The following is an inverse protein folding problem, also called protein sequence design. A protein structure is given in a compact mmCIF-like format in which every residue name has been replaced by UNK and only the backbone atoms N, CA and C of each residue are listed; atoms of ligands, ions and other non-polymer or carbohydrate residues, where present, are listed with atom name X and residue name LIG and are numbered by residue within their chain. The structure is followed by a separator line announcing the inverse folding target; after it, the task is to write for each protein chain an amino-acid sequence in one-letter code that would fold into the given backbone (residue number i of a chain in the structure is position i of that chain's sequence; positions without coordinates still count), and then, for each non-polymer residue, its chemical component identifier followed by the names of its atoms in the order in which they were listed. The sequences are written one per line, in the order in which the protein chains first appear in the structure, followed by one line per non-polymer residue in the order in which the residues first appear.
data_IF_238414823261
#
_entry.id   IF_238414823261
#
_cell.length_a   1.000
_cell.length_b   1.000
_cell.length_c   1.000
_cell.angle_alpha   90.00
_cell.angle_beta   90.00
_cell.angle_gamma   90.00
#
_symmetry.space_group_name_H-M   'P 1'
#
loop_
_entity.id
_entity.type
_entity.pdbx_description
1 polymer ?
#
# COMPACT_ATOMS: atom_id res chain seq x y z
N UNK A 1 39.03 -0.76 12.25
CA UNK A 1 38.87 -1.34 11.45
C UNK A 1 37.91 -1.89 11.25
N UNK A 2 36.50 -1.26 10.64
CA UNK A 2 35.50 -1.88 10.69
C UNK A 2 34.74 -0.82 9.89
N UNK A 3 35.14 -0.35 8.76
CA UNK A 3 33.76 0.70 7.96
C UNK A 3 33.46 0.19 6.02
N UNK A 4 34.81 -0.30 5.95
CA UNK A 4 34.68 -0.82 4.75
C UNK A 4 33.61 -1.84 3.64
N UNK A 5 33.30 -2.92 4.28
CA UNK A 5 32.53 -4.13 4.29
C UNK A 5 30.91 -3.34 3.97
N UNK A 6 29.90 -2.29 4.70
CA UNK A 6 28.82 -2.25 4.74
C UNK A 6 28.80 -1.13 3.61
N UNK A 7 29.97 -0.55 2.74
CA UNK A 7 29.44 0.25 1.66
C UNK A 7 29.49 -0.80 0.27
N UNK A 8 30.22 -1.58 0.23
CA UNK A 8 29.95 -2.66 -0.90
C UNK A 8 29.01 -2.93 -1.25
N UNK A 9 28.88 -3.72 -0.28
CA UNK A 9 27.06 -4.80 -0.15
C UNK A 9 26.02 -3.68 -0.74
N UNK A 10 26.03 -2.81 0.12
CA UNK A 10 24.85 -1.60 -0.79
C UNK A 10 24.86 -1.25 -2.16
N UNK A 11 26.26 -1.16 -2.48
CA UNK A 11 26.70 -0.46 -3.79
C UNK A 11 26.11 -1.78 -4.85
N UNK A 12 26.53 -3.37 -4.54
CA UNK A 12 25.97 -4.35 -5.13
C UNK A 12 24.58 -4.81 -5.37
N UNK A 13 23.93 -4.30 -3.80
CA UNK A 13 22.50 -4.53 -4.37
C UNK A 13 21.62 -3.55 -4.56
N UNK A 14 22.04 -2.27 -5.04
CA UNK A 14 21.81 -1.18 -5.60
C UNK A 14 21.29 -1.52 -7.34
N UNK A 15 23.09 -1.71 -7.35
CA UNK A 15 22.65 -2.18 -8.96
C UNK A 15 22.07 -3.44 -9.36
N UNK A 16 21.90 -4.39 -8.43
CA UNK A 16 21.27 -5.62 -8.55
C UNK A 16 19.37 -4.96 -8.85
N UNK A 17 19.08 -4.44 -8.08
CA UNK A 17 17.66 -3.56 -8.67
C UNK A 17 17.63 -2.75 -9.27
N UNK A 18 18.84 -2.01 -9.74
CA UNK A 18 18.45 -1.40 -10.78
C UNK A 18 18.27 -2.07 -12.04
N UNK A 19 19.17 -3.28 -12.23
CA UNK A 19 19.12 -4.42 -13.59
C UNK A 19 17.68 -4.77 -13.50
N UNK A 20 16.90 -5.50 -12.27
CA UNK A 20 15.79 -6.19 -12.20
C UNK A 20 14.90 -4.76 -12.91
N UNK A 21 14.93 -3.74 -12.20
CA UNK A 21 13.66 -2.67 -12.56
C UNK A 21 14.09 -2.23 -13.96
N UNK A 22 15.14 -2.50 -14.86
CA UNK A 22 15.41 -2.13 -16.61
C UNK A 22 15.23 -3.51 -17.11
N UNK A 23 15.23 -4.59 -16.64
CA UNK A 23 14.78 -6.20 -16.85
C UNK A 23 13.10 -6.49 -16.95
N UNK A 24 12.79 -5.80 -16.33
CA UNK A 24 10.89 -6.22 -16.06
C UNK A 24 10.19 -4.46 -16.66
N UNK A 25 11.31 -3.36 -16.93
CA UNK A 25 10.46 -2.54 -18.01
C UNK A 25 10.38 -3.13 -18.98
N UNK A 26 11.66 -3.26 -19.49
CA UNK A 26 11.93 -3.92 -21.11
C UNK A 26 11.02 -5.19 -21.18
N UNK A 27 10.79 -6.03 -20.50
CA UNK A 27 9.56 -7.19 -20.95
C UNK A 27 8.35 -6.67 -21.05
N UNK A 28 8.06 -5.61 -19.80
CA UNK A 28 6.34 -4.89 -20.40
C UNK A 28 6.13 -4.65 -21.52
N UNK A 29 7.01 -3.63 -21.47
CA UNK A 29 6.87 -2.82 -22.66
C UNK A 29 6.36 -4.19 -23.90
N UNK A 30 7.69 -4.83 -23.98
CA UNK A 30 7.41 -5.96 -25.06
C UNK A 30 5.78 -7.09 -25.32
N UNK A 31 5.69 -6.95 -23.61
CA UNK A 31 4.46 -7.82 -23.36
C UNK A 31 3.17 -6.95 -23.76
N UNK A 32 3.01 -5.50 -23.81
CA UNK A 32 2.13 -4.54 -24.31
C UNK A 32 2.18 -4.80 -25.69
N UNK A 33 2.99 -4.51 -26.43
CA UNK A 33 3.65 -4.26 -27.92
C UNK A 33 3.00 -5.77 -28.81
N UNK A 34 3.25 -6.82 -27.76
CA UNK A 34 2.64 -8.51 -28.22
C UNK A 34 1.55 -8.87 -27.85
N UNK A 35 0.82 -8.15 -26.96
CA UNK A 35 -0.23 -7.99 -26.25
C UNK A 35 -1.00 -7.89 -27.42
N UNK A 36 -0.99 -6.70 -27.92
CA UNK A 36 -2.05 -5.83 -28.86
C UNK A 36 -1.78 -6.55 -30.16
N UNK A 37 -0.26 -6.66 -30.58
CA UNK A 37 -0.06 -7.73 -31.77
C UNK A 37 -0.65 -9.05 -32.02
N UNK A 38 -0.83 -9.95 -30.89
CA UNK A 38 -1.44 -11.00 -30.77
C UNK A 38 -2.30 -11.42 -30.60
N UNK A 39 -2.85 -9.94 -29.89
CA UNK A 39 -4.65 -10.32 -29.67
C UNK A 39 -4.70 -10.93 -28.50
N UNK A 40 -3.75 -11.07 -27.70
CA UNK A 40 -3.91 -11.63 -26.25
C UNK A 40 -4.29 -10.94 -25.20
N UNK A 41 -5.51 -11.24 -24.49
CA UNK A 41 -6.04 -10.12 -23.19
C UNK A 41 -5.36 -10.44 -21.95
N UNK A 42 -5.01 -12.16 -21.83
CA UNK A 42 -4.26 -12.50 -21.01
C UNK A 42 -2.76 -11.98 -20.57
N UNK A 43 -2.19 -12.51 -21.45
CA UNK A 43 -0.94 -11.29 -22.28
C UNK A 43 -0.62 -9.97 -21.79
N UNK A 44 -1.70 -9.03 -22.62
CA UNK A 44 -2.00 -7.78 -22.06
C UNK A 44 -2.16 -7.70 -20.52
N UNK A 45 -2.67 -8.68 -20.09
CA UNK A 45 -3.31 -7.90 -18.57
C UNK A 45 -2.26 -8.13 -17.56
N UNK A 46 -1.17 -8.88 -18.18
CA UNK A 46 0.23 -9.31 -16.93
C UNK A 46 1.23 -8.03 -17.17
N UNK A 47 1.23 -7.55 -18.59
CA UNK A 47 1.32 -6.34 -19.15
C UNK A 47 1.36 -5.26 -18.40
N UNK A 48 -0.10 -5.34 -18.33
CA UNK A 48 -0.85 -3.97 -17.56
C UNK A 48 -0.50 -4.00 -16.17
N UNK A 49 -0.85 -4.97 -15.51
CA UNK A 49 -0.06 -5.25 -14.37
C UNK A 49 0.92 -4.66 -13.60
N UNK A 50 2.09 -5.05 -14.70
CA UNK A 50 3.84 -4.34 -14.22
C UNK A 50 3.76 -3.36 -14.72
N UNK A 51 2.92 -2.71 -16.15
CA UNK A 51 2.92 -1.39 -16.25
C UNK A 51 2.56 -0.64 -14.63
N UNK A 52 1.63 -1.01 -14.32
CA UNK A 52 0.77 -0.54 -13.19
C UNK A 52 2.24 -0.26 -11.78
N UNK A 53 2.30 -1.56 -11.79
CA UNK A 53 3.33 -1.41 -10.82
C UNK A 53 4.69 -0.52 -11.07
N UNK A 54 5.47 -0.25 -12.35
CA UNK A 54 6.15 0.64 -12.33
C UNK A 54 5.52 1.91 -12.38
N UNK A 55 4.38 2.54 -12.36
CA UNK A 55 3.66 3.61 -11.96
C UNK A 55 3.75 4.15 -11.03
N UNK A 56 2.98 2.95 -10.28
CA UNK A 56 3.11 3.02 -8.33
C UNK A 56 4.73 3.29 -7.93
N UNK A 57 5.24 3.00 -8.50
CA UNK A 57 7.01 2.81 -7.89
C UNK A 57 7.18 4.65 -8.32
N UNK A 58 6.99 5.08 -8.89
CA UNK A 58 6.96 6.94 -9.62
C UNK A 58 6.27 7.57 -8.88
N UNK A 59 5.03 6.87 -8.28
CA UNK A 59 4.23 7.71 -7.55
C UNK A 59 4.19 7.93 -6.26
N UNK A 60 4.73 6.92 -5.82
CA UNK A 60 5.42 6.58 -4.55
C UNK A 60 6.51 7.57 -4.49
N UNK A 61 7.42 7.18 -5.14
CA UNK A 61 8.79 7.99 -4.74
C UNK A 61 8.73 9.13 -5.16
N UNK A 62 8.13 10.44 -5.65
CA UNK A 62 7.49 11.44 -5.78
C UNK A 62 6.83 11.90 -4.65
N UNK A 63 5.42 11.20 -4.15
CA UNK A 63 4.80 11.35 -2.80
C UNK A 63 5.55 11.38 -1.45
N UNK A 64 6.59 9.97 -1.75
CA UNK A 64 7.70 10.55 -0.63
C UNK A 64 8.86 11.24 -0.38
N UNK A 65 9.12 12.22 -1.65
CA UNK A 65 9.56 13.40 -1.71
C UNK A 65 9.04 14.47 -1.27
N UNK A 66 7.59 14.36 -1.51
CA UNK A 66 7.18 15.68 -1.26
C UNK A 66 6.66 15.01 0.36
N UNK A 67 6.36 14.34 0.92
CA UNK A 67 6.29 14.12 2.23
C UNK A 67 6.96 14.83 3.36
N UNK A 68 8.62 14.81 2.51
CA UNK A 68 9.52 15.01 3.44
C UNK A 68 9.93 16.64 2.94
N UNK A 69 8.88 17.37 2.07
CA UNK A 69 9.47 18.88 2.24
C UNK A 69 9.00 19.63 3.33
N UNK A 70 9.35 20.80 4.41
CA UNK A 70 9.36 21.23 5.45
C UNK A 70 7.65 21.99 5.11
N UNK A 71 7.53 22.17 6.44
CA UNK A 71 6.18 22.90 6.58
C UNK A 71 5.50 24.12 6.41
N UNK A 72 5.39 24.84 5.83
CA UNK A 72 4.95 26.57 5.49
C UNK A 72 3.79 26.87 6.53
N UNK A 73 3.46 27.93 6.69
CA UNK A 73 2.17 28.54 7.66
C UNK A 73 0.86 28.06 7.02
N UNK A 74 1.09 27.74 5.46
CA UNK A 74 -0.29 27.50 4.58
C UNK A 74 -0.28 26.04 4.58
N UNK A 75 0.51 25.59 5.36
CA UNK A 75 0.48 24.10 5.01
C UNK A 75 1.11 23.68 6.15
N UNK A 76 0.43 23.63 7.59
CA UNK A 76 1.09 23.14 8.78
C UNK A 76 1.20 21.64 8.61
N UNK A 77 0.78 20.86 8.43
CA UNK A 77 1.06 19.23 8.44
C UNK A 77 2.20 18.94 7.47
N UNK A 78 2.20 19.81 6.12
CA UNK A 78 3.04 19.83 4.96
C UNK A 78 2.49 18.76 4.39
N UNK A 79 2.99 18.17 3.65
CA UNK A 79 2.41 16.77 2.38
C UNK A 79 2.46 15.83 2.92
N UNK A 80 2.61 15.25 4.46
CA UNK A 80 2.59 14.41 5.13
C UNK A 80 1.56 13.14 4.56
N UNK A 81 0.56 13.31 3.82
CA UNK A 81 -0.41 12.38 3.41
C UNK A 81 -0.47 12.35 1.76
N UNK A 82 0.95 12.83 1.22
CA UNK A 82 1.01 12.47 -0.14
C UNK A 82 1.11 10.79 -0.03
N UNK A 83 1.91 10.19 0.61
CA UNK A 83 2.20 9.00 0.35
C UNK A 83 0.76 8.07 0.63
N UNK A 84 -0.39 8.18 1.47
CA UNK A 84 -1.37 8.25 1.35
C UNK A 84 -2.21 8.03 0.35
N UNK A 85 -2.05 9.48 -0.15
CA UNK A 85 -3.18 9.78 -1.65
C UNK A 85 -2.15 8.86 -2.58
N UNK A 86 -1.05 8.45 -2.76
CA UNK A 86 -0.43 7.71 -3.56
C UNK A 86 -0.96 6.48 -3.62
N UNK A 87 -1.29 5.88 -2.70
CA UNK A 87 -1.24 4.49 -2.41
C UNK A 87 -2.82 4.19 -2.53
N UNK A 88 -3.77 5.41 -2.24
CA UNK A 88 -5.26 5.02 -2.61
C UNK A 88 -5.57 5.33 -4.37
N UNK A 89 -4.66 6.41 -5.06
CA UNK A 89 -4.18 6.31 -6.51
C UNK A 89 -3.55 5.26 -7.15
N UNK A 90 -2.73 4.67 -6.75
CA UNK A 90 -2.10 3.57 -7.27
C UNK A 90 -3.12 2.19 -7.28
N UNK A 91 -4.17 2.01 -6.34
CA UNK A 91 -4.85 0.92 -6.04
C UNK A 91 -6.46 1.06 -6.76
N UNK A 92 -6.61 2.28 -6.78
CA UNK A 92 -7.84 3.27 -7.96
C UNK A 92 -7.59 2.50 -9.26
N UNK A 93 -6.59 3.12 -9.43
CA UNK A 93 -5.39 2.67 -11.62
C UNK A 93 -6.21 1.33 -11.69
N UNK A 94 -5.43 0.69 -10.43
CA UNK A 94 -5.52 -1.11 -10.78
C UNK A 94 -6.73 -1.87 -10.69
N UNK A 95 -7.81 -1.32 -9.82
CA UNK A 95 -9.05 -1.28 -9.87
C UNK A 95 -9.52 -0.82 -11.20
N UNK A 96 -9.37 -0.18 -11.69
CA UNK A 96 -9.92 0.44 -12.97
C UNK A 96 -9.65 -0.55 -14.07
N UNK A 97 -8.14 -0.83 -14.67
CA UNK A 97 -7.84 -1.57 -15.09
C UNK A 97 -8.00 -3.37 -15.27
N UNK A 98 -8.30 -3.55 -13.69
CA UNK A 98 -9.13 -4.60 -13.47
C UNK A 98 -10.16 -5.15 -14.31
N UNK A 99 -11.31 -3.53 -13.98
CA UNK A 99 -12.85 -3.69 -14.52
C UNK A 99 -12.45 -3.49 -15.93
N UNK A 100 -11.64 -2.69 -16.92
CA UNK A 100 -11.59 -2.72 -17.84
C UNK A 100 -11.46 -4.40 -18.56
N UNK A 101 -10.18 -5.20 -18.34
CA UNK A 101 -9.89 -6.32 -18.40
C UNK A 101 -11.44 -7.58 -18.11
N UNK A 102 -11.92 -7.12 -17.21
CA UNK A 102 -13.03 -7.86 -16.75
C UNK A 102 -14.23 -7.59 -18.08
N UNK A 103 -14.42 -6.72 -18.90
CA UNK A 103 -15.58 -6.31 -19.32
C UNK A 103 -14.71 -7.06 -20.54
N UNK A 104 -13.30 -6.43 -21.46
CA UNK A 104 -13.14 -7.20 -22.56
C UNK A 104 -12.86 -8.72 -22.45
N UNK A 105 -12.43 -9.55 -21.72
CA UNK A 105 -12.59 -11.23 -21.34
C UNK A 105 -14.46 -11.34 -21.71
N UNK A 106 -15.05 -10.60 -20.79
CA UNK A 106 -16.38 -10.91 -21.24
C UNK A 106 -17.27 -10.58 -23.42
N UNK A 107 -16.68 -9.85 -23.76
CA UNK A 107 -16.60 -9.54 -25.02
C UNK A 107 -16.11 -10.09 -25.51
N UNK A 108 -14.95 -10.96 -25.65
CA UNK A 108 -14.04 -11.84 -26.11
C UNK A 108 -14.84 -13.41 -26.08
N UNK A 109 -15.68 -13.22 -25.01
CA UNK A 109 -16.77 -14.82 -24.19
C UNK A 109 -17.83 -14.25 -26.14
N UNK A 110 -18.26 -13.70 -26.02
CA UNK A 110 -19.45 -13.24 -27.02
C UNK A 110 -18.77 -13.47 -28.63
N UNK A 111 -18.01 -12.89 -28.79
CA UNK A 111 -17.31 -13.06 -30.08
C UNK A 111 -15.38 -13.36 -29.93
N UNK A 112 -15.37 -14.68 -29.80
CA UNK A 112 -13.99 -14.81 -29.58
C UNK A 112 -13.28 -14.59 -31.36
N UNK A 113 -11.98 -14.16 -30.51
CA UNK A 113 -11.10 -13.98 -31.82
C UNK A 113 -9.88 -14.89 -32.38
N UNK A 114 -9.36 -14.59 -33.03
CA UNK A 114 -8.36 -15.36 -33.34
C UNK A 114 -6.56 -14.99 -32.52
N UNK A 115 -6.20 -15.96 -31.88
CA UNK A 115 -4.70 -14.95 -30.93
C UNK A 115 -3.79 -15.68 -31.87
N UNK A 116 -2.73 -14.95 -32.30
CA UNK A 116 -1.48 -15.37 -32.15
C UNK A 116 -0.75 -16.18 -31.27
N UNK A 117 -0.72 -17.15 -30.95
CA UNK A 117 -0.23 -17.97 -29.57
C UNK A 117 0.77 -17.59 -29.74
N UNK A 118 1.61 -17.97 -30.98
CA UNK A 118 3.33 -18.03 -31.23
C UNK A 118 3.95 -16.90 -30.49
N UNK A 119 2.98 -15.84 -30.63
CA UNK A 119 3.70 -14.70 -29.81
C UNK A 119 3.43 -15.07 -28.10
N UNK A 120 2.17 -15.48 -27.87
CA UNK A 120 1.89 -15.28 -26.28
C UNK A 120 2.86 -16.29 -25.71
N UNK A 121 3.48 -17.34 -26.33
CA UNK A 121 3.82 -18.15 -26.11
C UNK A 121 5.71 -18.11 -25.76
N UNK A 122 6.04 -16.94 -27.08
CA UNK A 122 7.23 -16.57 -27.00
C UNK A 122 7.71 -15.80 -25.95
N UNK A 123 6.62 -14.73 -25.14
CA UNK A 123 6.79 -13.46 -24.45
C UNK A 123 6.35 -13.95 -23.44
N UNK A 124 5.56 -15.06 -23.07
CA UNK A 124 5.31 -16.06 -22.04
C UNK A 124 6.35 -16.33 -20.85
N UNK A 125 7.20 -17.34 -22.03
CA UNK A 125 8.79 -17.62 -21.93
C UNK A 125 9.58 -16.94 -21.18
N UNK A 126 9.47 -15.58 -22.04
CA UNK A 126 10.39 -14.20 -21.84
C UNK A 126 10.80 -14.12 -20.46
N UNK A 127 9.00 -13.58 -20.39
CA UNK A 127 8.56 -13.18 -18.57
C UNK A 127 9.18 -13.51 -17.42
N UNK A 128 8.98 -15.34 -17.92
CA UNK A 128 9.44 -15.96 -16.83
C UNK A 128 10.82 -16.07 -16.87
N UNK A 129 11.66 -16.27 -17.71
CA UNK A 129 13.18 -16.28 -17.76
C UNK A 129 13.68 -14.96 -17.39
N UNK A 130 13.19 -13.93 -17.57
CA UNK A 130 13.59 -13.16 -17.34
C UNK A 130 13.28 -12.30 -15.27
N UNK A 131 12.15 -12.48 -14.99
CA UNK A 131 11.53 -12.81 -13.54
C UNK A 131 12.51 -13.53 -12.74
N UNK A 132 12.52 -14.74 -13.34
CA UNK A 132 13.16 -15.52 -12.86
C UNK A 132 14.79 -15.41 -12.48
N UNK A 133 15.27 -14.57 -13.40
CA UNK A 133 16.75 -14.23 -13.14
C UNK A 133 16.79 -13.30 -12.03
N UNK A 134 15.47 -12.09 -12.05
CA UNK A 134 15.73 -10.82 -11.26
C UNK A 134 15.28 -11.67 -9.63
N UNK A 135 14.35 -12.60 -9.36
CA UNK A 135 13.96 -13.62 -8.51
C UNK A 135 15.70 -14.16 -7.88
N UNK A 136 16.11 -14.76 -8.99
CA UNK A 136 17.80 -14.93 -8.33
C UNK A 136 18.53 -14.17 -8.02
N UNK A 137 18.80 -13.21 -8.76
CA UNK A 137 19.93 -11.83 -8.32
C UNK A 137 19.42 -11.70 -6.69
N UNK A 138 17.85 -11.38 -6.50
CA UNK A 138 17.44 -10.73 -5.20
C UNK A 138 17.10 -11.34 -3.73
N UNK A 139 17.54 -12.99 -4.21
CA UNK A 139 17.26 -14.03 -3.49
C UNK A 139 18.21 -14.04 -2.13
N UNK A 140 19.32 -13.52 -2.07
CA UNK A 140 20.27 -13.59 -0.74
C UNK A 140 20.22 -11.80 -0.30
N UNK A 141 20.01 -10.95 -0.97
CA UNK A 141 19.64 -9.70 -0.23
C UNK A 141 18.07 -9.68 0.30
N UNK A 142 17.04 -10.50 0.15
CA UNK A 142 15.79 -10.58 0.62
C UNK A 142 15.59 -11.15 1.87
N UNK A 143 16.99 -12.06 2.73
CA UNK A 143 16.67 -12.21 3.99
C UNK A 143 17.13 -11.21 4.80
N UNK A 144 17.86 -9.78 4.77
CA UNK A 144 18.44 -8.79 5.23
C UNK A 144 17.31 -8.00 5.44
N UNK A 145 16.67 -7.61 4.26
CA UNK A 145 15.91 -6.59 4.00
C UNK A 145 14.20 -6.74 4.26
N UNK A 146 13.26 -6.45 4.65
CA UNK A 146 12.04 -6.51 4.00
C UNK A 146 11.54 -6.00 3.06
N UNK A 147 12.00 -4.69 2.71
CA UNK A 147 11.41 -4.21 1.48
C UNK A 147 12.05 -4.73 0.03
N UNK A 148 13.80 -5.50 0.07
CA UNK A 148 14.19 -6.31 -0.77
C UNK A 148 12.66 -7.67 -1.08
N UNK A 149 12.52 -8.38 0.23
CA UNK A 149 11.98 -9.21 0.53
C UNK A 149 10.39 -9.12 -0.07
N UNK A 150 10.04 -8.25 -0.59
CA UNK A 150 8.62 -7.78 -0.71
C UNK A 150 8.85 -7.45 -2.30
N UNK A 151 10.01 -7.12 -2.89
CA UNK A 151 10.59 -6.92 -4.24
C UNK A 151 10.44 -8.48 -4.70
N UNK A 152 11.58 -8.87 -3.89
CA UNK A 152 11.31 -10.37 -4.59
C UNK A 152 9.77 -11.35 -4.44
N UNK A 153 9.46 -11.30 -3.34
CA UNK A 153 8.06 -11.69 -3.55
C UNK A 153 6.84 -11.14 -4.80
N UNK A 154 6.94 -10.39 -5.09
CA UNK A 154 6.51 -9.78 -6.08
C UNK A 154 7.26 -10.09 -7.56
N UNK A 155 8.42 -10.14 -7.52
CA UNK A 155 8.67 -10.93 -8.73
C UNK A 155 8.76 -12.32 -9.03
N UNK A 156 8.51 -12.98 -8.04
CA UNK A 156 8.19 -14.59 -8.01
C UNK A 156 6.43 -14.51 -8.14
N UNK A 157 5.65 -13.75 -7.82
CA UNK A 157 4.00 -14.03 -8.33
C UNK A 157 4.37 -13.39 -9.81
N UNK A 158 5.37 -12.34 -10.25
CA UNK A 158 5.17 -12.14 -11.64
C UNK A 158 5.53 -13.54 -12.90
N UNK A 159 6.61 -14.57 -12.31
CA UNK A 159 6.67 -15.57 -12.75
C UNK A 159 5.46 -16.50 -12.51
N UNK A 160 4.75 -16.39 -11.53
CA UNK A 160 2.98 -17.42 -11.45
C UNK A 160 2.25 -17.08 -12.65
N UNK A 161 2.17 -15.71 -12.67
CA UNK A 161 0.69 -15.38 -13.26
C UNK A 161 1.47 -15.50 -15.02
N UNK A 162 2.90 -14.94 -15.82
CA UNK A 162 3.34 -15.14 -16.75
C UNK A 162 3.38 -16.96 -17.31
N UNK A 163 3.40 -17.78 -15.84
CA UNK A 163 3.49 -19.17 -16.34
C UNK A 163 1.67 -19.63 -16.65
N UNK A 164 1.12 -18.99 -16.19
CA UNK A 164 -0.29 -19.56 -16.34
C UNK A 164 -0.86 -18.87 -17.43
N UNK A 165 -0.09 -17.37 -18.46
CA UNK A 165 -0.57 -17.04 -19.37
C UNK A 165 0.30 -17.95 -20.63
N UNK A 166 1.59 -18.69 -20.50
CA UNK A 166 1.96 -19.57 -21.15
C UNK A 166 1.55 -21.00 -21.58
N UNK A 167 0.51 -21.52 -19.93
CA UNK A 167 0.00 -23.12 -20.23
C UNK A 167 -1.54 -22.52 -20.72
N UNK A 168 -2.00 -21.09 -20.81
CA UNK A 168 -3.49 -20.77 -21.38
C UNK A 168 -2.64 -20.68 -23.08
N UNK A 169 -1.67 -20.16 -23.62
CA UNK A 169 -1.22 -20.55 -24.69
C UNK A 169 -0.68 -21.45 -25.63
N UNK A 170 0.09 -22.23 -24.61
CA UNK A 170 0.11 -23.70 -25.05
C UNK A 170 -1.39 -24.41 -25.16
N UNK A 171 -2.12 -23.83 -24.27
CA UNK A 171 -3.70 -24.76 -24.43
C UNK A 171 -4.39 -24.22 -25.73
N UNK A 172 -4.50 -22.96 -26.23
CA UNK A 172 -5.06 -22.57 -26.68
C UNK A 172 -4.18 -22.98 -28.18
N UNK A 173 -2.72 -22.84 -28.35
CA UNK A 173 -2.13 -23.83 -29.68
C UNK A 173 -2.79 -25.00 -29.98
N UNK A 174 -2.78 -25.63 -28.67
CA UNK A 174 -2.73 -27.46 -29.08
C UNK A 174 -4.12 -28.19 -29.56
N UNK A 175 -5.33 -27.23 -28.65
CA UNK A 175 -6.69 -27.35 -28.21
C UNK A 175 -7.32 -26.36 -28.90
N UNK A 176 -6.87 -25.48 -29.91
CA UNK A 176 -7.89 -24.26 -30.46
C UNK A 176 -8.70 -23.60 -29.45
N UNK A 177 -8.43 -23.42 -28.23
CA UNK A 177 -9.70 -23.46 -27.26
C UNK A 177 -9.60 -21.95 -26.78
N UNK A 178 -9.58 -20.75 -27.51
CA UNK A 178 -9.33 -19.59 -27.71
C UNK A 178 -10.03 -18.67 -26.36
N UNK A 179 -11.44 -19.23 -25.93
CA UNK A 179 -11.70 -19.01 -24.60
C UNK A 179 -11.20 -18.75 -23.90
N UNK A 180 -10.32 -20.00 -23.35
CA UNK A 180 -9.01 -19.84 -22.33
C UNK A 180 -8.36 -18.47 -22.27
N UNK A 181 -8.03 -17.46 -23.30
CA UNK A 181 -7.45 -16.54 -22.97
C UNK A 181 -8.42 -15.41 -22.12
N UNK A 182 -9.81 -15.27 -22.28
CA UNK A 182 -10.36 -14.51 -21.33
C UNK A 182 -10.93 -14.94 -20.04
N UNK A 183 -10.43 -16.70 -19.99
CA UNK A 183 -10.71 -17.02 -18.59
C UNK A 183 -8.99 -16.79 -17.30
N UNK A 184 -7.97 -17.01 -18.33
CA UNK A 184 -7.03 -16.29 -17.78
C UNK A 184 -7.02 -14.98 -17.33
N UNK A 185 -7.45 -14.21 -18.08
CA UNK A 185 -7.40 -12.32 -18.01
C UNK A 185 -8.67 -12.45 -16.81
N UNK A 186 -9.57 -12.86 -16.64
CA UNK A 186 -10.36 -12.36 -15.55
C UNK A 186 -9.69 -13.16 -14.35
N UNK A 187 -9.10 -14.37 -14.26
CA UNK A 187 -8.42 -14.61 -12.67
C UNK A 187 -7.24 -13.69 -12.69
N UNK A 188 -6.11 -13.12 -13.90
CA UNK A 188 -5.34 -12.05 -13.16
C UNK A 188 -6.12 -10.89 -12.84
N UNK A 189 -7.46 -10.76 -13.23
CA UNK A 189 -8.07 -9.43 -12.87
C UNK A 189 -8.65 -9.46 -11.47
N UNK A 190 -9.01 -10.76 -11.18
CA UNK A 190 -9.39 -11.04 -9.58
C UNK A 190 -8.67 -10.57 -8.98
N UNK A 191 -7.47 -11.53 -9.53
CA UNK A 191 -6.13 -11.32 -8.16
C UNK A 191 -5.60 -10.38 -8.02
N UNK A 192 -5.83 -9.04 -9.34
CA UNK A 192 -5.28 -8.03 -9.14
C UNK A 192 -6.51 -7.25 -8.12
N UNK A 193 -7.69 -7.10 -7.85
CA UNK A 193 -8.38 -6.68 -7.42
C UNK A 193 -8.09 -6.78 -5.67
N UNK A 194 -8.11 -8.55 -5.68
CA UNK A 194 -7.42 -8.93 -4.03
C UNK A 194 -6.31 -8.49 -3.39
N UNK A 195 -5.16 -8.90 -4.44
CA UNK A 195 -3.97 -8.02 -3.85
C UNK A 195 -4.00 -6.90 -3.26
N UNK A 196 -4.53 -5.60 -4.34
CA UNK A 196 -4.58 -4.18 -3.57
C UNK A 196 -5.62 -3.76 -2.86
N UNK A 197 -6.56 -5.12 -2.68
CA UNK A 197 -7.96 -4.56 -1.56
C UNK A 197 -7.39 -4.13 0.08
N UNK A 198 -6.82 -4.67 0.51
CA UNK A 198 -6.58 -4.51 1.87
C UNK A 198 -5.66 -2.73 1.86
N UNK A 199 -4.88 -2.19 0.78
CA UNK A 199 -4.01 -0.97 0.89
C UNK A 199 -5.08 0.09 0.46
N UNK A 200 -6.41 -0.37 -0.36
CA UNK A 200 -7.50 0.48 -1.14
C UNK A 200 -8.20 0.82 0.15
N UNK A 201 -8.76 0.04 1.31
CA UNK A 201 -9.05 0.07 1.97
C UNK A 201 -8.57 0.69 3.33
N UNK A 202 -7.10 0.41 3.78
CA UNK A 202 -6.62 1.29 4.25
C UNK A 202 -6.01 2.60 3.82
N UNK A 203 -6.11 2.70 2.80
CA UNK A 203 -5.86 4.37 2.37
C UNK A 203 -7.03 5.05 2.40
N UNK A 204 -8.36 4.41 2.18
CA UNK A 204 -9.59 5.56 2.60
C UNK A 204 -10.00 5.83 3.82
N UNK A 205 -9.62 4.76 4.95
CA UNK A 205 -9.97 4.51 6.57
C UNK A 205 -8.98 6.07 7.34
N UNK A 206 -7.82 5.96 6.46
CA UNK A 206 -6.55 6.97 6.63
C UNK A 206 -7.22 8.64 6.19
N UNK A 207 -7.74 8.51 4.69
CA UNK A 207 -8.10 9.59 4.45
C UNK A 207 -9.40 10.20 4.80
N UNK A 208 -10.37 9.28 5.51
CA UNK A 208 -11.50 9.41 6.08
C UNK A 208 -11.24 9.99 7.71
N UNK A 209 -10.12 9.77 8.73
CA UNK A 209 -9.59 10.10 9.95
C UNK A 209 -10.21 8.97 11.06
N UNK A 210 -10.13 7.63 10.32
CA UNK A 210 -10.54 6.81 11.02
C UNK A 210 -9.55 6.33 12.58
N UNK A 211 -10.01 5.94 13.14
CA UNK A 211 -9.35 5.22 14.50
C UNK A 211 -8.64 4.08 13.89
N UNK A 212 -7.05 4.14 13.91
CA UNK A 212 -6.74 2.60 13.26
C UNK A 212 -6.62 1.63 14.22
N UNK A 213 -6.33 0.38 13.76
CA UNK A 213 -7.09 -0.80 13.54
C UNK A 213 -6.79 -1.60 14.80
N UNK A 214 -4.91 -1.02 15.42
CA UNK A 214 -4.35 -1.68 16.08
C UNK A 214 -4.94 -0.57 17.67
N UNK A 215 -5.75 0.23 17.75
CA UNK A 215 -5.73 1.38 18.73
C UNK A 215 -7.20 1.00 19.25
N UNK A 216 -7.49 0.49 20.78
CA UNK A 216 -8.01 0.12 21.61
C UNK A 216 -8.95 1.43 22.10
N UNK A 217 -9.44 2.34 21.66
CA UNK A 217 -9.82 3.42 22.18
C UNK A 217 -10.37 3.85 24.12
N UNK A 218 -11.44 2.63 24.58
CA UNK A 218 -11.56 2.29 25.57
C UNK A 218 -10.62 1.81 26.16
N UNK A 219 -9.55 1.18 26.49
CA UNK A 219 -8.24 0.63 26.98
C UNK A 219 -7.53 2.20 27.26
N UNK A 220 -7.36 2.87 26.04
CA UNK A 220 -6.70 4.78 26.39
C UNK A 220 -7.53 5.41 27.62
N UNK A 221 -8.99 5.45 26.98
CA UNK A 221 -9.94 6.05 27.76
C UNK A 221 -10.21 5.44 29.86
N UNK A 222 -10.17 4.11 29.91
CA UNK A 222 -10.06 3.31 31.16
C UNK A 222 -8.42 4.17 32.03
N UNK A 223 -7.41 3.83 31.11
CA UNK A 223 -6.28 4.11 31.62
C UNK A 223 -5.88 5.38 32.17
N UNK A 224 -6.71 6.60 31.59
CA UNK A 224 -6.48 8.18 31.70
C UNK A 224 -7.53 8.39 32.73
N UNK A 225 -9.06 7.70 33.00
CA UNK A 225 -9.51 8.05 34.00
C UNK A 225 -9.34 7.24 35.26
N UNK A 226 -8.27 6.19 34.93
CA UNK A 226 -7.88 5.73 36.15
C UNK A 226 -6.65 6.93 37.10
N UNK A 227 -6.60 8.01 36.34
CA UNK A 227 -5.34 9.05 37.02
C UNK A 227 -6.02 9.54 38.04
N UNK A 228 -5.30 10.07 39.49
CA UNK A 228 -6.21 10.74 40.64
C UNK A 228 -6.19 12.37 39.95
N UNK A 229 -7.88 12.57 40.40
CA UNK A 229 -7.49 13.79 39.75
C UNK A 229 -8.08 14.13 38.44
N UNK A 230 -8.64 13.13 37.56
CA UNK A 230 -9.34 13.27 36.75
C UNK A 230 -10.47 12.45 36.83
N UNK A 231 -11.71 13.29 36.56
CA UNK A 231 -13.37 12.56 36.52
C UNK A 231 -13.76 11.70 35.58
N UNK A 232 -13.58 12.47 34.56
CA UNK A 232 -13.79 11.87 33.28
C UNK A 232 -12.85 12.07 31.87
N UNK A 233 -13.05 11.47 30.86
CA UNK A 233 -12.61 11.89 29.62
C UNK A 233 -13.55 11.73 28.43
N UNK A 234 -13.99 12.70 27.30
CA UNK A 234 -14.94 12.88 26.89
C UNK A 234 -14.15 14.00 25.44
N UNK A 235 -14.98 13.51 24.24
CA UNK A 235 -15.01 14.07 23.12
C UNK A 235 -13.79 13.46 22.67
N UNK A 236 -13.52 12.61 22.42
CA UNK A 236 -12.08 11.75 21.68
C UNK A 236 -12.72 11.79 19.80
N UNK A 237 -11.05 12.05 19.66
CA UNK A 237 -11.09 11.75 18.42
C UNK A 237 -9.44 11.62 17.90
N UNK A 238 -9.19 10.34 17.26
CA UNK A 238 -8.00 9.23 17.65
C UNK A 238 -8.03 9.25 15.78
N UNK A 239 -6.56 9.87 15.17
CA UNK A 239 -6.77 9.66 13.41
C UNK A 239 -5.18 9.60 13.03
N UNK A 240 -5.36 8.92 12.02
CA UNK A 240 -3.88 8.51 11.68
C UNK A 240 -3.66 9.71 10.48
N UNK A 241 -2.51 10.50 10.20
CA UNK A 241 -1.71 11.37 9.04
C UNK A 241 -1.29 10.34 8.36
N UNK A 242 -0.26 9.60 8.51
CA UNK A 242 0.10 8.89 7.58
C UNK A 242 0.86 7.58 8.43
N UNK A 243 1.53 6.42 7.90
CA UNK A 243 1.53 5.50 8.73
C UNK A 243 2.43 5.43 9.86
N UNK A 244 2.95 6.84 10.37
CA UNK A 244 4.29 6.97 11.64
C UNK A 244 2.98 7.82 12.71
N UNK A 245 2.66 8.76 11.85
CA UNK A 245 2.11 10.16 12.73
C UNK A 245 0.58 9.73 12.98
N UNK A 246 0.33 9.00 14.33
CA UNK A 246 -1.07 9.41 14.89
C UNK A 246 -1.58 10.35 16.19
N UNK A 247 -2.38 11.22 15.87
CA UNK A 247 -3.07 11.98 16.15
C UNK A 247 -3.54 11.63 17.43
N UNK A 248 -4.15 12.20 18.59
CA UNK A 248 -5.20 11.96 19.26
C UNK A 248 -5.91 13.26 20.01
N UNK A 249 -7.31 13.47 19.91
CA UNK A 249 -7.81 14.89 20.77
C UNK A 249 -8.73 14.41 21.68
N UNK A 250 -8.81 14.78 23.14
CA UNK A 250 -9.54 14.87 23.69
C UNK A 250 -10.32 16.09 25.01
N UNK A 251 -11.16 16.17 25.25
CA UNK A 251 -11.14 16.80 26.48
C UNK A 251 -11.37 15.67 27.98
N UNK A 252 -11.02 16.69 29.13
CA UNK A 252 -10.67 15.97 30.51
C UNK A 252 -11.43 16.74 31.22
N UNK A 253 -12.41 16.03 32.13
CA UNK A 253 -12.94 16.86 33.24
C UNK A 253 -11.82 16.51 34.33
N UNK A 254 -11.58 17.32 34.92
CA UNK A 254 -11.07 17.49 36.39
C UNK A 254 -11.73 17.53 37.88
N UNK A 255 -11.15 16.77 38.42
CA UNK A 255 -12.31 16.61 40.30
C UNK A 255 -12.27 18.09 40.79
N UNK A 256 -10.94 18.70 40.79
CA UNK A 256 -11.01 19.89 41.20
C UNK A 256 -10.23 21.20 40.40
N UNK A 257 -10.03 22.17 40.80
CA UNK A 257 -9.70 23.13 40.09
C UNK A 257 -8.61 23.22 40.40
N UNK A 258 -7.57 23.22 39.32
CA UNK A 258 -5.85 23.08 39.74
C UNK A 258 -5.41 23.97 38.77
N UNK A 259 -4.04 24.09 39.57
CA UNK A 259 -2.86 25.37 38.44
C UNK A 259 -2.16 24.41 37.26
N UNK A 260 -1.86 25.22 36.32
CA UNK A 260 -1.39 24.74 34.94
C UNK A 260 -0.61 23.61 35.28
N UNK A 261 0.73 24.06 36.33
CA UNK A 261 1.59 23.29 36.57
C UNK A 261 1.08 22.10 37.38
N UNK A 262 0.50 21.86 38.27
CA UNK A 262 -0.33 20.23 38.74
C UNK A 262 -0.72 19.76 37.44
N UNK A 263 -1.71 20.05 36.46
CA UNK A 263 -2.11 19.38 34.88
C UNK A 263 -0.83 19.15 33.75
N UNK A 264 0.06 19.90 34.05
CA UNK A 264 1.50 19.35 33.54
C UNK A 264 1.46 18.01 33.79
N UNK A 265 2.15 17.86 34.83
CA UNK A 265 1.72 16.38 35.76
C UNK A 265 1.11 15.74 35.14
N UNK A 266 -0.14 15.76 35.19
CA UNK A 266 -1.00 14.61 34.70
C UNK A 266 -0.79 14.45 33.30
N UNK A 267 -0.18 15.50 32.25
CA UNK A 267 0.08 15.13 30.82
C UNK A 267 0.79 14.64 30.82
N UNK A 268 2.59 14.38 31.28
CA UNK A 268 3.23 13.41 31.62
C UNK A 268 2.90 11.83 31.59
N UNK A 269 1.95 11.79 32.67
CA UNK A 269 1.42 10.23 32.72
C UNK A 269 0.37 9.82 31.44
N UNK A 270 -0.22 10.83 30.96
CA UNK A 270 -1.00 10.82 29.89
C UNK A 270 -0.07 10.74 28.79
N UNK A 271 0.85 11.18 27.92
CA UNK A 271 1.94 11.13 27.27
C UNK A 271 2.21 9.42 27.27
N UNK A 272 3.02 9.50 28.79
CA UNK A 272 3.42 7.54 28.71
C UNK A 272 2.41 6.90 28.12
N UNK A 273 1.23 6.72 28.40
CA UNK A 273 0.26 5.87 28.08
C UNK A 273 -0.12 5.86 26.68
N UNK A 274 -0.25 7.18 25.90
CA UNK A 274 -0.39 7.52 25.11
C UNK A 274 0.83 6.90 23.85
N UNK A 275 2.11 7.10 24.62
CA UNK A 275 2.95 6.46 23.26
C UNK A 275 2.79 4.70 23.45
N UNK A 276 2.26 4.18 24.37
CA UNK A 276 2.19 2.92 24.16
C UNK A 276 1.33 1.92 23.47
N UNK A 277 0.53 3.37 23.15
CA UNK A 277 -0.34 2.86 21.76
C UNK A 277 0.71 3.37 20.74
N UNK A 278 1.38 3.99 20.28
CA UNK A 278 2.23 4.92 19.39
C UNK A 278 1.71 5.88 18.82
N UNK A 279 0.97 6.67 19.84
CA UNK A 279 0.09 8.06 19.45
C UNK A 279 1.78 9.36 19.77
N UNK A 280 1.76 9.48 18.73
CA UNK A 280 2.81 11.17 18.50
C UNK A 280 2.76 12.04 18.28
N UNK A 281 1.08 12.38 18.43
CA UNK A 281 1.02 13.79 18.85
C UNK A 281 -0.47 13.82 19.43
N UNK A 282 -0.71 14.46 20.40
CA UNK A 282 -2.06 15.08 21.66
C UNK A 282 -1.96 15.88 21.24
N UNK A 283 -3.80 16.47 21.73
CA UNK A 283 -4.18 17.81 22.03
C UNK A 283 -5.39 17.23 23.06
N UNK A 284 -5.12 18.04 24.70
CA UNK A 284 -6.00 17.35 25.45
C UNK A 284 -6.48 18.89 26.01
N UNK A 285 -7.53 18.91 25.97
CA UNK A 285 -8.50 20.24 26.69
C UNK A 285 -8.90 20.03 28.44
N UNK A 286 -8.34 20.67 29.24
CA UNK A 286 -8.67 20.54 30.83
C UNK A 286 -9.76 21.45 30.77
N UNK A 287 -11.00 20.64 30.88
CA UNK A 287 -12.24 21.13 31.74
C UNK A 287 -12.60 20.77 33.04
N UNK A 288 -13.54 22.45 33.83
CA UNK A 288 -13.29 22.22 34.87
C UNK A 288 -15.17 22.62 35.26
N UNK A 289 -15.93 22.36 35.70
CA UNK A 289 -17.19 22.82 36.19
C UNK A 289 -17.62 22.86 34.54
N UNK A 290 -17.61 22.42 33.37
CA UNK A 290 -17.99 22.85 32.29
C UNK A 290 -19.67 22.06 31.81
N UNK A 291 -20.36 22.42 31.52
CA UNK A 291 -22.07 21.85 31.08
C UNK A 291 -21.96 21.64 29.74
N UNK A 292 -21.50 20.92 29.14
CA UNK A 292 -21.14 20.26 28.01
C UNK A 292 -21.78 18.65 27.78
N UNK A 293 -21.39 18.19 26.53
CA UNK A 293 -22.00 16.71 26.07
C UNK A 293 -20.44 16.14 26.96
N UNK A 294 -20.70 14.88 27.85
CA UNK A 294 -19.46 14.07 28.57
C UNK A 294 -19.63 12.90 27.62
N UNK A 295 -20.45 12.50 26.05
CA UNK A 295 -20.34 11.17 26.04
C UNK A 295 -18.46 11.28 25.21
N UNK A 296 -18.35 9.44 25.23
CA UNK A 296 -16.43 9.45 24.53
C UNK A 296 -16.93 10.08 23.30
N UNK A 297 -18.05 9.86 22.60
CA UNK A 297 -17.85 10.38 21.00
C UNK A 297 -18.75 11.53 21.12
N UNK A 298 -18.65 12.78 20.62
CA UNK A 298 -19.94 13.77 20.19
C UNK A 298 -19.94 14.31 19.17
N UNK A 299 -20.93 15.12 18.80
CA UNK A 299 -20.79 15.46 17.36
C UNK A 299 -20.22 16.54 17.65
N UNK A 300 -19.37 17.36 16.71
CA UNK A 300 -18.56 18.30 16.76
C UNK A 300 -19.60 19.47 16.65
#
# INVERSE_FOLDING_TARGET
MSGKHNHSYSENTAKKIGLSIFLNILITVSQIIGGLISGSMALLSDALHNLSDVISLIISYVANKLSKREYTLKQTFGYKRAEIIAAFINTTILFAVAIFLVNEAIVRFQKPSEINTGIVIILAISSIIINSICVLLLQNDAKGSLNIKSSYLHLLSDVVTSFAVLLGGLAMKYFSIFYLDGIITIIIAIYLIFSSWKIFIKSIKVLMQFTPENIQTEDICMKISAIKGIKNIHHIHIWQLNDNEIHFESHIDLEEDINISSFEEKLKIINDILKEYGITHYNIQPEFLRDDDKNLISET
#
